data_IF_864070192105
#
_entry.id   IF_864070192105
#
_cell.length_a   1.000
_cell.length_b   1.000
_cell.length_c   1.000
_cell.angle_alpha   90.00
_cell.angle_beta   90.00
_cell.angle_gamma   90.00
#
_symmetry.space_group_name_H-M   'P 1'
#
loop_
_entity.id
_entity.type
_entity.pdbx_description
1 polymer ?
#
# COMPACT_ATOMS: atom_id res chain seq x y z
N UNK A 1 54.79 -0.89 31.93
CA UNK A 1 53.96 -2.11 31.44
C UNK A 1 52.58 -1.81 31.58
N UNK A 2 52.78 -1.71 32.92
CA UNK A 2 50.77 -1.94 33.21
C UNK A 2 49.83 -0.84 32.30
N UNK A 3 50.54 0.43 31.79
CA UNK A 3 49.68 1.05 31.56
C UNK A 3 49.68 0.86 30.08
N UNK A 4 50.70 0.34 29.03
CA UNK A 4 50.71 -0.37 27.65
C UNK A 4 49.52 -1.69 27.88
N UNK A 5 49.70 -1.97 28.49
CA UNK A 5 48.65 -3.47 28.37
C UNK A 5 47.49 -2.75 28.41
N UNK A 6 46.85 -1.64 29.43
CA UNK A 6 45.66 -1.24 29.19
C UNK A 6 45.04 -0.55 28.27
N UNK A 7 46.15 0.35 27.51
CA UNK A 7 45.78 0.70 26.01
C UNK A 7 45.55 -0.11 24.95
N UNK A 8 46.57 -1.32 25.18
CA UNK A 8 46.32 -2.74 24.17
C UNK A 8 44.62 -2.89 24.12
N UNK A 9 44.17 -3.29 25.72
CA UNK A 9 42.94 -4.05 25.68
C UNK A 9 41.75 -2.85 25.23
N UNK A 10 42.22 -1.62 25.79
CA UNK A 10 41.01 -0.43 24.83
C UNK A 10 41.05 -0.22 23.89
N UNK A 11 42.13 -0.54 22.85
CA UNK A 11 42.67 -0.39 21.27
C UNK A 11 41.72 -1.69 20.85
N UNK A 12 41.97 -3.36 21.99
CA UNK A 12 41.21 -4.53 21.48
C UNK A 12 39.42 -3.96 21.17
N UNK A 13 39.02 -3.33 22.64
CA UNK A 13 37.84 -3.54 22.57
C UNK A 13 37.08 -2.32 21.65
N UNK A 14 37.76 -1.16 20.94
CA UNK A 14 37.22 -0.67 19.93
C UNK A 14 37.08 -1.34 18.73
N UNK A 15 38.02 -2.06 18.42
CA UNK A 15 38.39 -3.27 17.14
C UNK A 15 37.10 -4.10 17.26
N UNK A 16 36.40 -4.80 17.93
CA UNK A 16 35.40 -5.61 18.59
C UNK A 16 33.57 -5.13 18.20
N UNK A 17 33.78 -4.05 18.34
CA UNK A 17 32.43 -3.36 18.05
C UNK A 17 32.05 -2.91 16.91
N UNK A 18 33.33 -2.57 15.64
CA UNK A 18 33.31 -2.35 14.44
C UNK A 18 32.43 -3.25 13.87
N UNK A 19 31.50 -4.29 14.28
CA UNK A 19 30.45 -5.51 13.50
C UNK A 19 29.50 -5.02 12.61
N UNK A 20 29.97 -5.03 11.41
CA UNK A 20 29.64 -5.07 10.07
C UNK A 20 27.79 -4.46 10.06
N UNK A 21 27.50 -2.95 9.71
CA UNK A 21 26.50 -2.31 9.38
C UNK A 21 26.26 -2.99 8.13
N UNK A 22 25.16 -4.56 8.04
CA UNK A 22 24.95 -4.86 6.93
C UNK A 22 24.01 -3.87 6.65
N UNK A 23 24.61 -2.61 4.96
CA UNK A 23 23.82 -1.96 4.52
C UNK A 23 22.74 -2.38 3.47
N UNK A 24 21.56 -3.24 4.13
CA UNK A 24 20.99 -3.77 3.57
C UNK A 24 19.97 -2.57 2.64
N UNK A 25 19.56 -3.49 1.54
CA UNK A 25 19.27 -2.40 0.32
C UNK A 25 17.92 -2.58 0.28
N UNK A 26 17.03 -1.34 0.83
CA UNK A 26 15.88 -1.80 0.97
C UNK A 26 14.63 -1.88 0.03
N UNK A 27 15.29 -1.71 -1.59
CA UNK A 27 14.81 -1.92 -2.67
C UNK A 27 14.68 -3.52 -3.17
N UNK A 28 15.59 -4.05 -2.45
CA UNK A 28 15.35 -5.56 -2.55
C UNK A 28 14.60 -6.84 -1.92
N UNK A 29 13.81 -7.35 -2.24
CA UNK A 29 12.92 -7.79 -1.71
C UNK A 29 13.49 -9.53 -1.19
N UNK A 30 12.93 -9.81 0.08
CA UNK A 30 13.84 -11.35 0.06
C UNK A 30 13.51 -12.40 -0.65
N UNK A 31 14.42 -13.10 -1.19
CA UNK A 31 14.57 -13.91 -2.00
C UNK A 31 13.65 -15.04 -1.34
N UNK A 32 12.40 -15.50 -2.02
CA UNK A 32 11.66 -16.89 -1.41
C UNK A 32 12.88 -18.38 -1.06
N UNK A 33 12.93 -18.56 0.42
CA UNK A 33 13.65 -19.68 0.79
C UNK A 33 12.98 -21.00 0.13
N UNK A 34 13.63 -21.76 -1.16
CA UNK A 34 13.07 -22.85 -1.59
C UNK A 34 12.91 -23.93 0.20
N UNK A 35 12.19 -24.24 0.74
CA UNK A 35 11.93 -24.59 2.09
C UNK A 35 11.77 -26.33 1.18
N UNK A 36 12.53 -26.65 0.86
CA UNK A 36 12.61 -28.11 0.53
C UNK A 36 12.10 -29.06 1.43
N UNK A 37 11.99 -28.92 2.69
CA UNK A 37 11.87 -29.87 3.79
C UNK A 37 11.27 -29.21 5.15
N UNK A 38 10.62 -29.76 5.63
CA UNK A 38 10.11 -30.22 7.25
C UNK A 38 8.69 -29.48 7.53
N UNK A 39 7.94 -30.83 7.63
CA UNK A 39 6.70 -30.99 8.89
C UNK A 39 5.78 -30.18 8.73
N UNK A 40 4.72 -31.30 8.34
CA UNK A 40 3.62 -31.32 8.69
C UNK A 40 2.87 -30.40 10.07
N UNK A 41 2.08 -29.61 9.74
CA UNK A 41 0.98 -29.70 10.66
C UNK A 41 -0.32 -29.17 9.95
N UNK A 42 -1.16 -30.49 10.18
CA UNK A 42 -2.33 -30.46 9.72
C UNK A 42 -3.12 -30.23 11.17
N UNK A 43 -3.69 -28.85 11.13
CA UNK A 43 -4.79 -28.82 11.58
C UNK A 43 -6.19 -28.46 11.04
N UNK A 44 -7.15 -29.50 10.75
CA UNK A 44 -8.47 -29.33 10.56
C UNK A 44 -9.02 -28.16 11.22
N UNK A 45 -9.26 -26.97 10.60
CA UNK A 45 -10.42 -26.47 11.19
C UNK A 45 -11.07 -26.18 10.09
N UNK A 46 -12.34 -26.55 9.70
CA UNK A 46 -13.36 -26.42 8.53
C UNK A 46 -14.34 -25.13 9.72
N UNK A 47 -13.82 -23.95 8.63
CA UNK A 47 -14.46 -22.73 9.52
C UNK A 47 -14.51 -21.74 8.45
N UNK A 48 -15.42 -22.28 7.56
CA UNK A 48 -15.62 -21.15 6.18
C UNK A 48 -15.26 -19.44 6.40
N UNK A 49 -14.85 -18.55 5.56
CA UNK A 49 -14.52 -17.48 5.64
C UNK A 49 -13.30 -16.52 6.20
N UNK A 50 -12.58 -17.44 5.48
CA UNK A 50 -11.28 -16.26 5.02
C UNK A 50 -9.97 -16.89 4.27
N UNK A 51 -10.30 -16.65 2.97
CA UNK A 51 -9.23 -16.84 2.27
C UNK A 51 -9.97 -16.13 0.65
N UNK A 52 -10.44 -14.67 1.14
CA UNK A 52 -10.33 -13.79 -0.14
C UNK A 52 -9.85 -12.34 0.76
N UNK A 53 -8.73 -12.65 1.16
CA UNK A 53 -7.79 -11.75 0.76
C UNK A 53 -7.27 -11.93 -0.64
N UNK A 54 -8.09 -11.25 -1.33
CA UNK A 54 -7.45 -11.11 -2.60
C UNK A 54 -6.61 -10.16 -2.68
N UNK A 55 -5.42 -9.93 -2.86
CA UNK A 55 -4.71 -8.95 -2.98
C UNK A 55 -5.30 -8.29 -4.43
N UNK A 56 -6.13 -7.37 -4.13
CA UNK A 56 -6.96 -6.77 -4.97
C UNK A 56 -5.89 -5.35 -5.32
N UNK A 57 -5.43 -5.64 -6.66
CA UNK A 57 -4.52 -4.85 -6.98
C UNK A 57 -5.44 -3.15 -6.85
N UNK A 58 -4.62 -2.78 -6.40
CA UNK A 58 -5.25 -1.02 -6.48
C UNK A 58 -4.51 -0.45 -8.19
N UNK A 59 -5.64 0.06 -8.87
CA UNK A 59 -4.95 0.67 -10.42
C UNK A 59 -5.59 2.47 -9.92
N UNK A 60 -4.71 3.42 -10.84
CA UNK A 60 -4.75 4.70 -10.62
C UNK A 60 -5.96 4.88 -12.11
N UNK A 61 -6.84 5.57 -11.92
CA UNK A 61 -7.69 6.18 -13.22
C UNK A 61 -7.87 7.61 -12.53
N UNK A 62 -7.91 8.38 -13.91
CA UNK A 62 -8.44 9.89 -14.16
C UNK A 62 -9.59 9.71 -14.91
N UNK A 63 -10.22 10.55 -14.08
CA UNK A 63 -11.64 11.01 -14.51
C UNK A 63 -12.18 12.70 -14.85
N UNK A 64 -11.78 13.01 -16.19
CA UNK A 64 -12.21 14.55 -16.84
C UNK A 64 -13.43 14.64 -16.64
N UNK A 65 -13.90 15.57 -15.77
CA UNK A 65 -15.64 16.16 -15.73
C UNK A 65 -15.56 17.02 -16.47
N UNK A 66 -16.33 17.13 -17.49
CA UNK A 66 -17.27 18.19 -18.79
C UNK A 66 -18.07 18.78 -17.92
N UNK A 67 -19.43 18.75 -16.94
CA UNK A 67 -20.60 19.13 -16.77
C UNK A 67 -20.16 19.52 -15.14
N UNK A 68 -20.15 18.42 -14.59
CA UNK A 68 -20.08 18.88 -12.79
C UNK A 68 -18.64 20.04 -12.52
N UNK A 69 -18.84 19.78 -11.49
CA UNK A 69 -17.77 20.45 -10.67
C UNK A 69 -17.20 19.76 -9.74
N UNK A 70 -15.33 19.25 -9.86
CA UNK A 70 -15.14 18.66 -9.58
C UNK A 70 -14.88 18.28 -8.06
N UNK A 71 -14.87 19.41 -7.32
CA UNK A 71 -14.99 19.89 -5.64
C UNK A 71 -15.79 18.93 -5.61
N UNK A 72 -17.23 19.38 -6.09
CA UNK A 72 -18.60 19.15 -5.56
C UNK A 72 -18.82 17.75 -5.90
N UNK A 73 -18.05 16.54 -7.06
CA UNK A 73 -18.62 15.55 -7.27
C UNK A 73 -17.39 14.40 -6.67
N UNK A 74 -16.27 15.39 -5.70
CA UNK A 74 -15.21 14.56 -5.00
C UNK A 74 -16.13 14.26 -3.33
N UNK A 75 -16.68 15.73 -2.95
CA UNK A 75 -17.29 15.68 -1.59
C UNK A 75 -18.46 14.68 -1.79
N UNK A 76 -19.35 14.41 -2.82
CA UNK A 76 -20.38 13.46 -3.11
C UNK A 76 -19.97 11.33 -3.12
N UNK A 77 -18.68 11.72 -3.48
CA UNK A 77 -18.07 10.52 -3.57
C UNK A 77 -17.39 10.05 -2.15
N UNK A 78 -17.15 10.72 -1.60
CA UNK A 78 -16.47 10.50 0.18
C UNK A 78 -17.74 10.72 1.22
N UNK A 79 -18.87 11.26 0.84
CA UNK A 79 -19.46 12.23 2.02
C UNK A 79 -21.14 11.00 2.15
N UNK A 80 -21.36 10.87 0.63
CA UNK A 80 -23.19 10.25 1.32
C UNK A 80 -22.46 8.94 1.78
N UNK A 81 -24.01 8.55 2.24
CA UNK A 81 -23.88 7.21 3.43
C UNK A 81 -23.75 5.76 2.33
N UNK A 82 -22.87 5.87 1.11
CA UNK A 82 -22.60 4.66 0.92
C UNK A 82 -21.23 5.29 -0.34
N UNK A 83 -20.05 4.90 0.54
CA UNK A 83 -18.99 5.31 0.04
C UNK A 83 -18.36 4.33 -1.46
N UNK A 84 -18.52 4.72 -2.62
CA UNK A 84 -18.24 4.55 -3.71
C UNK A 84 -16.63 3.94 -3.94
N UNK A 85 -15.40 4.54 -3.04
CA UNK A 85 -14.62 3.96 -2.40
C UNK A 85 -14.44 2.91 -1.52
N UNK A 86 -13.59 1.75 -1.99
CA UNK A 86 -12.92 0.67 -1.44
C UNK A 86 -12.25 1.42 0.07
N UNK A 87 -12.09 0.44 0.93
CA UNK A 87 -11.43 0.64 2.93
C UNK A 87 -10.11 1.07 2.21
N UNK A 88 -9.84 1.11 0.63
CA UNK A 88 -8.04 1.25 0.53
C UNK A 88 -8.35 2.61 -0.38
N UNK A 89 -9.70 2.94 -1.28
CA UNK A 89 -9.85 3.51 -1.72
C UNK A 89 -9.07 5.39 -2.04
N UNK A 90 -8.42 5.76 -2.43
CA UNK A 90 -8.08 7.15 -2.82
C UNK A 90 -8.84 7.89 -3.28
N UNK A 91 -8.73 9.38 -3.06
CA UNK A 91 -9.08 10.10 -4.30
C UNK A 91 -8.31 11.51 -4.07
N UNK A 92 -8.03 12.25 -5.21
CA UNK A 92 -7.41 13.34 -4.93
C UNK A 92 -7.87 14.62 -5.94
N UNK A 93 -7.92 15.44 -6.21
CA UNK A 93 -8.56 16.70 -7.03
C UNK A 93 -7.22 17.61 -8.18
N UNK A 94 -8.36 17.05 -9.39
CA UNK A 94 -7.30 18.63 -10.05
C UNK A 94 -7.90 19.69 -10.27
N UNK A 95 -8.26 20.55 -10.06
CA UNK A 95 -9.05 21.84 -9.69
C UNK A 95 -8.92 22.39 -11.18
N UNK A 96 -7.41 22.40 -11.55
CA UNK A 96 -6.81 23.33 -12.99
C UNK A 96 -7.81 22.32 -14.43
N UNK A 97 -7.42 21.32 -14.19
CA UNK A 97 -7.86 20.41 -15.04
C UNK A 97 -9.09 19.63 -15.04
N UNK A 98 -10.05 20.30 -13.98
CA UNK A 98 -11.73 19.57 -13.28
C UNK A 98 -11.39 18.18 -13.32
N UNK A 99 -10.82 17.35 -13.03
CA UNK A 99 -10.33 16.11 -12.71
C UNK A 99 -10.18 15.57 -11.73
N UNK A 100 -11.00 14.13 -11.98
CA UNK A 100 -10.82 13.20 -10.27
C UNK A 100 -9.17 12.13 -10.89
N UNK A 101 -8.48 12.21 -9.97
CA UNK A 101 -7.55 10.98 -9.71
C UNK A 101 -7.89 10.15 -8.92
N UNK A 102 -8.17 9.32 -9.07
CA UNK A 102 -8.61 8.06 -8.06
C UNK A 102 -7.71 6.41 -8.45
N UNK A 103 -7.49 6.65 -6.76
CA UNK A 103 -6.80 5.10 -6.37
C UNK A 103 -7.84 3.83 -5.74
N UNK A 104 -7.97 2.74 -6.75
CA UNK A 104 -9.23 1.73 -6.18
C UNK A 104 -8.69 0.59 -6.86
N UNK A 105 -9.38 -0.71 -6.38
CA UNK A 105 -9.64 -1.64 -6.93
C UNK A 105 -10.80 -1.32 -8.47
N UNK A 106 -10.74 -2.66 -9.35
CA UNK A 106 -11.15 -2.63 -10.31
C UNK A 106 -12.83 -2.60 -10.75
N UNK A 107 -13.10 -3.40 -9.04
CA UNK A 107 -14.66 -3.13 -8.83
C UNK A 107 -14.98 -1.70 -8.42
N UNK A 108 -14.39 -0.33 -7.92
CA UNK A 108 -15.16 0.20 -7.21
C UNK A 108 -14.65 1.58 -8.46
N UNK A 109 -13.48 1.46 -9.37
CA UNK A 109 -13.49 2.14 -10.61
C UNK A 109 -14.97 1.65 -11.61
N UNK A 110 -15.43 0.02 -11.53
CA UNK A 110 -16.32 0.21 -12.16
C UNK A 110 -18.03 0.48 -12.14
N UNK A 111 -17.99 0.89 -10.60
CA UNK A 111 -19.42 1.41 -10.07
C UNK A 111 -19.26 2.71 -10.02
N UNK A 112 -18.03 3.42 -9.81
CA UNK A 112 -17.59 5.24 -9.85
C UNK A 112 -17.81 5.86 -11.53
N UNK A 113 -17.28 4.55 -12.43
CA UNK A 113 -17.55 4.78 -13.57
C UNK A 113 -19.23 5.22 -14.04
N UNK A 114 -20.09 4.16 -13.84
CA UNK A 114 -21.25 4.05 -14.10
C UNK A 114 -21.89 5.29 -12.78
N UNK A 115 -22.00 5.79 -11.91
CA UNK A 115 -21.87 6.52 -10.88
C UNK A 115 -21.94 7.99 -11.80
N UNK A 116 -20.34 8.18 -12.53
CA UNK A 116 -20.20 9.51 -13.20
C UNK A 116 -21.11 9.41 -14.28
N UNK A 117 -21.37 8.55 -15.46
CA UNK A 117 -21.89 8.59 -16.08
C UNK A 117 -23.82 8.98 -16.22
N UNK A 118 -24.19 8.82 -14.79
CA UNK A 118 -25.47 9.55 -14.35
C UNK A 118 -25.34 11.08 -14.47
N UNK A 119 -24.16 11.28 -13.57
CA UNK A 119 -23.63 12.68 -12.86
C UNK A 119 -23.30 13.96 -13.63
N UNK A 120 -22.56 13.12 -14.80
CA UNK A 120 -22.13 13.91 -15.89
C UNK A 120 -22.93 14.37 -17.13
N UNK A 121 -24.12 14.43 -16.73
CA UNK A 121 -25.24 15.15 -17.84
C UNK A 121 -25.53 16.17 -17.63
N UNK A 122 -25.76 17.18 -19.34
CA UNK A 122 -26.22 18.49 -19.39
C UNK A 122 -27.45 18.48 -18.70
N UNK A 123 -27.06 19.56 -18.17
CA UNK A 123 -28.69 20.18 -17.58
C UNK A 123 -29.25 20.88 -18.61
#
# INVERSE_FOLDING_TARGET
>A
MKSVFFYLLLLLSILCFAGFAQSRDPFYPEQPIDSNNTHHFIDKTDNSETLQHQNSTLHHRIYPLQYADVTTVAQQLTNYGISLLSDHGRIAIDKDSNSLSIIDTEKAHTEISDWLKIKETPQ
#
